data_IF_057193816132
#
_entry.id   IF_057193816132
#
_cell.length_a   1.000
_cell.length_b   1.000
_cell.length_c   1.000
_cell.angle_alpha   90.00
_cell.angle_beta   90.00
_cell.angle_gamma   90.00
#
_symmetry.space_group_name_H-M   'P 1'
#
loop_
_entity.id
_entity.type
_entity.pdbx_description
1 polymer ?
#
# COMPACT_ATOMS: atom_id res chain seq x y z
N UNK A 1 -52.24 -2.08 6.92
CA UNK A 1 -51.04 -1.36 7.28
C UNK A 1 -50.00 -2.12 8.64
N UNK A 2 -49.15 -1.99 7.62
CA UNK A 2 -48.56 -2.85 8.16
C UNK A 2 -46.77 -2.80 8.20
N UNK A 3 -46.21 -2.21 9.14
CA UNK A 3 -44.99 -1.57 9.01
C UNK A 3 -44.17 -3.03 9.70
N UNK A 4 -43.12 -2.88 8.27
CA UNK A 4 -42.13 -3.52 8.51
C UNK A 4 -40.21 -2.59 9.15
N UNK A 5 -40.24 -2.53 10.43
CA UNK A 5 -39.03 -2.09 11.03
C UNK A 5 -37.91 -3.16 10.93
N UNK A 6 -37.24 -3.50 9.72
CA UNK A 6 -36.08 -4.48 9.37
C UNK A 6 -35.03 -3.86 10.22
N UNK A 7 -34.81 -4.36 11.66
CA UNK A 7 -33.69 -3.93 12.33
C UNK A 7 -32.72 -5.07 12.02
N UNK A 8 -31.81 -4.23 11.34
CA UNK A 8 -30.36 -4.97 11.18
C UNK A 8 -29.35 -5.29 11.86
N UNK A 9 -29.25 -6.05 12.57
CA UNK A 9 -28.67 -6.89 13.38
C UNK A 9 -26.80 -6.89 13.14
N UNK A 10 -25.90 -6.17 13.25
CA UNK A 10 -24.72 -6.29 12.47
C UNK A 10 -23.85 -6.31 13.28
N UNK A 11 -23.22 -7.69 13.05
CA UNK A 11 -22.63 -9.01 13.92
C UNK A 11 -21.03 -7.95 14.83
N UNK A 12 -21.52 -7.52 15.98
CA UNK A 12 -20.17 -7.43 16.63
C UNK A 12 -19.00 -8.40 16.60
N UNK A 13 -18.25 -8.18 15.83
CA UNK A 13 -17.26 -9.29 15.64
C UNK A 13 -16.24 -8.34 15.66
N UNK A 14 -15.31 -9.08 17.34
CA UNK A 14 -14.37 -8.68 17.33
C UNK A 14 -12.94 -8.25 17.05
N UNK A 15 -12.51 -7.18 17.20
CA UNK A 15 -11.54 -6.38 16.38
C UNK A 15 -10.52 -7.26 17.31
N UNK A 16 -9.83 -8.48 16.02
CA UNK A 16 -7.79 -8.65 16.12
C UNK A 16 -6.99 -8.06 15.78
N UNK A 17 -6.81 -6.35 16.20
CA UNK A 17 -5.69 -5.82 16.27
C UNK A 17 -4.73 -7.03 15.92
N UNK A 18 -4.32 -7.06 14.52
CA UNK A 18 -2.82 -7.64 14.99
C UNK A 18 -1.82 -6.74 15.90
N UNK A 19 -1.42 -6.95 17.10
CA UNK A 19 -0.13 -6.74 17.84
C UNK A 19 0.93 -6.23 17.08
N UNK A 20 0.88 -5.27 16.94
CA UNK A 20 2.60 -4.21 16.47
C UNK A 20 2.65 -4.77 18.06
N UNK A 21 3.70 -5.86 17.96
CA UNK A 21 4.30 -6.07 19.44
C UNK A 21 5.53 -5.01 19.51
N UNK A 22 5.06 -4.14 20.40
CA UNK A 22 6.22 -3.22 21.19
C UNK A 22 6.85 -4.28 22.21
N UNK A 23 8.16 -4.38 21.49
CA UNK A 23 9.37 -4.55 21.85
C UNK A 23 10.03 -3.61 22.85
N UNK A 24 9.30 -3.16 23.63
CA UNK A 24 9.49 -2.25 25.26
C UNK A 24 10.88 -3.15 25.79
N UNK A 25 12.31 -3.50 25.44
CA UNK A 25 13.31 -3.83 26.38
C UNK A 25 13.90 -3.09 26.73
N UNK A 26 12.87 -2.66 28.14
CA UNK A 26 14.01 -1.50 29.39
C UNK A 26 14.19 -2.31 30.09
N UNK A 27 16.10 -2.24 30.11
CA UNK A 27 16.80 -3.56 30.84
C UNK A 27 17.67 -2.39 32.08
N UNK A 28 17.45 -1.99 32.80
CA UNK A 28 18.57 -1.52 33.86
C UNK A 28 19.52 -2.20 33.99
N UNK A 29 20.75 -1.16 33.72
CA UNK A 29 21.79 -2.10 34.82
C UNK A 29 22.47 -3.12 34.85
N UNK A 30 23.77 -2.90 34.21
CA UNK A 30 24.80 -4.06 34.61
C UNK A 30 26.26 -3.11 34.31
N UNK A 31 27.18 -2.98 35.05
CA UNK A 31 28.76 -2.46 35.32
C UNK A 31 29.63 -3.45 34.72
N UNK A 32 30.46 -2.72 34.51
CA UNK A 32 32.10 -3.01 33.93
C UNK A 32 32.28 -4.17 33.94
N UNK A 33 33.04 -4.25 32.41
CA UNK A 33 34.74 -5.27 32.25
C UNK A 33 34.62 -5.80 30.76
N UNK A 34 36.00 -5.27 30.28
CA UNK A 34 37.04 -6.01 29.20
C UNK A 34 36.40 -6.96 28.30
N UNK A 35 36.51 -7.02 26.73
CA UNK A 35 37.61 -7.55 26.40
C UNK A 35 37.12 -8.28 25.12
N UNK A 36 38.03 -7.91 23.84
CA UNK A 36 38.53 -8.85 23.12
C UNK A 36 37.41 -9.66 21.85
N UNK A 37 38.19 -9.33 20.30
CA UNK A 37 38.80 -10.18 19.59
C UNK A 37 37.04 -10.46 18.70
N UNK A 38 37.44 -10.00 17.56
CA UNK A 38 37.38 -10.63 16.23
C UNK A 38 37.06 -12.36 16.07
N UNK A 39 36.60 -12.35 15.16
CA UNK A 39 36.60 -13.28 14.11
C UNK A 39 35.70 -13.71 12.98
N UNK A 40 35.99 -13.60 11.48
CA UNK A 40 35.36 -13.17 10.74
C UNK A 40 35.35 -14.60 10.16
N UNK A 41 34.30 -15.50 9.81
CA UNK A 41 35.11 -16.62 8.86
C UNK A 41 34.50 -16.66 7.55
N UNK A 42 35.81 -17.25 7.02
CA UNK A 42 36.12 -17.35 5.31
C UNK A 42 35.23 -17.77 4.90
N UNK A 43 35.41 -17.09 3.46
CA UNK A 43 34.29 -17.52 2.20
C UNK A 43 34.72 -19.24 1.97
N UNK A 44 34.07 -19.98 1.22
CA UNK A 44 34.06 -20.25 -0.06
C UNK A 44 33.10 -22.01 -0.36
N UNK A 45 32.96 -22.20 -1.46
CA UNK A 45 32.96 -23.60 -1.78
C UNK A 45 31.50 -24.26 -1.67
N UNK A 46 30.74 -24.77 -3.15
CA UNK A 46 31.18 -25.59 -4.20
C UNK A 46 30.17 -25.04 -5.47
N UNK A 47 30.28 -25.40 -6.37
CA UNK A 47 30.25 -25.67 -7.80
C UNK A 47 29.18 -26.88 -8.28
N UNK A 48 28.09 -26.94 -8.09
CA UNK A 48 27.62 -28.28 -8.26
C UNK A 48 26.69 -28.25 -9.66
N UNK A 49 27.30 -28.71 -11.13
CA UNK A 49 26.38 -29.02 -12.26
C UNK A 49 26.94 -30.62 -12.17
N UNK A 50 25.67 -31.42 -12.62
CA UNK A 50 25.80 -32.07 -13.94
C UNK A 50 24.28 -32.19 -14.87
N UNK A 51 24.12 -31.62 -16.03
CA UNK A 51 23.94 -32.35 -17.18
C UNK A 51 22.22 -33.13 -17.00
N UNK A 52 21.44 -32.76 -18.20
CA UNK A 52 20.76 -33.37 -18.76
C UNK A 52 19.80 -34.72 -19.04
N UNK A 53 19.02 -35.02 -19.87
CA UNK A 53 18.40 -35.05 -21.49
C UNK A 53 16.68 -34.77 -21.67
N UNK A 54 16.70 -34.45 -23.08
CA UNK A 54 15.89 -35.11 -24.11
C UNK A 54 14.18 -35.32 -23.58
N UNK A 55 13.11 -34.83 -24.35
CA UNK A 55 11.76 -35.04 -25.12
C UNK A 55 10.89 -35.99 -24.55
N UNK A 56 9.63 -35.33 -24.77
CA UNK A 56 8.62 -36.45 -25.48
C UNK A 56 7.32 -35.38 -25.86
N UNK A 57 7.29 -35.72 -27.53
CA UNK A 57 5.87 -35.00 -27.54
C UNK A 57 4.69 -35.83 -27.38
N UNK A 58 3.86 -35.45 -27.24
CA UNK A 58 2.33 -35.95 -27.15
C UNK A 58 0.95 -34.96 -27.42
N UNK A 59 0.75 -34.83 -28.63
CA UNK A 59 -0.48 -34.54 -29.56
C UNK A 59 -1.66 -35.47 -29.05
N UNK A 60 -2.64 -35.21 -28.42
CA UNK A 60 -4.20 -35.20 -28.70
C UNK A 60 -4.94 -34.66 -28.42
N UNK A 61 -5.58 -34.06 -29.31
CA UNK A 61 -6.96 -33.35 -29.76
C UNK A 61 -8.25 -33.76 -29.01
N UNK A 62 -9.14 -33.61 -28.13
CA UNK A 62 -10.26 -33.96 -28.82
C UNK A 62 -11.35 -32.30 -28.64
N UNK A 63 -11.65 -32.17 -29.49
CA UNK A 63 -12.85 -31.17 -30.05
C UNK A 63 -14.21 -31.15 -28.77
N UNK A 64 -14.47 -29.83 -28.53
CA UNK A 64 -16.21 -29.34 -28.46
C UNK A 64 -16.60 -28.08 -28.47
N UNK A 65 -17.02 -27.96 -29.19
CA UNK A 65 -17.92 -26.39 -29.03
C UNK A 65 -18.65 -25.88 -28.21
N UNK A 66 -18.84 -24.97 -27.24
CA UNK A 66 -19.89 -24.28 -27.16
C UNK A 66 -19.39 -22.67 -27.50
N UNK A 67 -20.30 -22.24 -27.76
CA UNK A 67 -20.47 -20.81 -28.51
C UNK A 67 -20.89 -19.68 -27.36
N UNK A 68 -20.09 -19.22 -26.78
CA UNK A 68 -20.08 -18.11 -25.42
C UNK A 68 -19.55 -16.79 -26.01
N UNK A 69 -20.57 -15.90 -25.40
CA UNK A 69 -21.13 -14.81 -26.00
C UNK A 69 -19.55 -13.80 -25.73
N UNK A 70 -19.34 -12.69 -26.62
CA UNK A 70 -18.40 -11.39 -26.49
C UNK A 70 -19.24 -10.38 -25.30
N UNK A 71 -19.30 -10.92 -24.31
CA UNK A 71 -19.42 -10.09 -23.21
C UNK A 71 -18.21 -9.05 -22.70
N UNK A 72 -17.11 -9.67 -22.96
CA UNK A 72 -15.84 -8.87 -22.27
C UNK A 72 -15.15 -7.46 -23.11
N UNK A 73 -15.94 -6.91 -23.61
CA UNK A 73 -15.72 -5.84 -24.34
C UNK A 73 -16.83 -4.78 -23.79
N UNK A 74 -18.10 -4.46 -22.99
CA UNK A 74 -18.38 -3.48 -22.59
C UNK A 74 -17.55 -3.31 -21.10
N UNK A 75 -17.40 -4.14 -20.42
CA UNK A 75 -16.75 -3.63 -19.25
C UNK A 75 -15.61 -3.04 -19.27
N UNK A 76 -14.84 -3.42 -20.11
CA UNK A 76 -13.24 -2.93 -20.22
C UNK A 76 -13.50 -1.47 -20.76
N UNK A 77 -14.50 -1.34 -21.41
CA UNK A 77 -14.82 0.03 -21.75
C UNK A 77 -15.37 1.09 -21.26
N UNK A 78 -16.03 0.43 -20.58
CA UNK A 78 -16.82 1.33 -19.08
C UNK A 78 -15.45 1.67 -17.93
N UNK A 79 -14.52 0.58 -17.46
CA UNK A 79 -13.55 1.00 -16.83
C UNK A 79 -12.53 1.78 -17.05
N UNK A 80 -12.76 2.35 -18.66
CA UNK A 80 -11.73 3.11 -18.64
C UNK A 80 -11.96 4.26 -18.72
N UNK A 81 -13.34 4.66 -18.52
CA UNK A 81 -13.99 5.95 -18.75
C UNK A 81 -14.26 6.73 -16.97
N UNK A 82 -14.58 5.74 -16.18
CA UNK A 82 -14.63 5.67 -14.92
C UNK A 82 -13.21 6.20 -14.24
N UNK A 83 -11.87 5.59 -14.98
CA UNK A 83 -10.23 5.30 -14.51
C UNK A 83 -10.07 6.92 -15.31
N UNK A 84 -10.56 7.31 -16.42
CA UNK A 84 -10.09 8.72 -16.80
C UNK A 84 -10.83 9.88 -15.98
N UNK A 85 -12.06 9.43 -15.27
CA UNK A 85 -12.54 10.18 -14.76
C UNK A 85 -12.16 10.70 -13.26
N UNK A 86 -11.62 9.64 -12.63
CA UNK A 86 -10.57 9.41 -11.38
C UNK A 86 -9.79 10.59 -11.67
N UNK A 87 -8.68 9.94 -12.93
CA UNK A 87 -7.72 10.67 -12.54
C UNK A 87 -7.29 12.20 -13.10
N UNK A 88 -8.39 12.36 -13.55
CA UNK A 88 -8.60 14.26 -13.63
C UNK A 88 -9.34 14.82 -12.15
N UNK A 89 -9.82 13.59 -11.33
CA UNK A 89 -10.01 13.93 -10.28
C UNK A 89 -9.34 14.36 -8.58
N UNK A 90 -8.54 13.24 -9.03
CA UNK A 90 -7.50 12.84 -7.97
C UNK A 90 -6.12 13.75 -7.61
N UNK A 91 -6.26 14.67 -9.09
CA UNK A 91 -4.75 15.86 -8.89
C UNK A 91 -5.68 17.01 -7.69
N UNK A 92 -4.28 17.54 -7.21
CA UNK A 92 -4.89 18.13 -5.99
C UNK A 92 -4.27 17.79 -4.80
N UNK A 93 -4.62 18.87 -3.54
CA UNK A 93 -4.04 18.54 -2.30
C UNK A 93 -5.03 18.11 -1.54
N UNK A 94 -4.48 16.48 -0.87
CA UNK A 94 -5.65 16.11 0.13
C UNK A 94 -4.77 16.05 1.58
N UNK A 95 -5.75 16.23 2.92
CA UNK A 95 -5.29 15.79 3.85
C UNK A 95 -6.26 14.83 4.44
N UNK A 96 -5.25 14.07 5.49
CA UNK A 96 -5.70 12.68 6.48
C UNK A 96 -5.28 12.99 7.66
N UNK A 97 -5.62 12.19 8.75
CA UNK A 97 -5.35 12.07 10.10
C UNK A 97 -5.61 10.54 9.82
N UNK A 98 -4.22 10.03 10.35
CA UNK A 98 -4.64 8.61 10.71
C UNK A 98 -2.58 8.52 11.44
N UNK A 99 -2.68 8.15 12.45
CA UNK A 99 -1.61 8.24 13.44
C UNK A 99 -0.10 9.06 12.94
N UNK A 100 -1.35 10.80 12.74
CA UNK A 100 -0.31 11.91 12.66
C UNK A 100 -1.09 12.56 11.43
N UNK A 101 -0.50 13.82 10.94
CA UNK A 101 -0.94 14.41 10.00
C UNK A 101 -0.48 13.95 8.66
N UNK A 102 -1.49 13.83 7.52
CA UNK A 102 -0.62 13.77 6.03
C UNK A 102 -1.51 14.44 5.08
N UNK A 103 -0.24 14.84 4.47
CA UNK A 103 -0.96 15.78 2.98
C UNK A 103 -0.09 14.96 2.12
N UNK A 104 -0.96 14.92 1.16
CA UNK A 104 -1.12 14.11 0.02
C UNK A 104 -0.76 14.94 -1.51
N UNK A 105 -0.03 15.77 -1.96
CA UNK A 105 -0.31 16.98 -3.30
C UNK A 105 0.24 15.60 -4.30
N UNK A 106 -1.47 15.32 -5.33
CA UNK A 106 -0.85 14.55 -6.45
C UNK A 106 -1.06 15.43 -7.73
N UNK A 107 -0.02 15.52 -8.61
CA UNK A 107 0.07 16.44 -10.12
C UNK A 107 -0.13 15.77 -11.14
N UNK A 108 -0.26 16.39 -12.38
CA UNK A 108 -1.06 15.94 -13.63
C UNK A 108 -0.14 14.81 -13.90
N UNK A 109 1.14 15.16 -13.83
CA UNK A 109 2.42 14.60 -14.47
C UNK A 109 2.76 12.68 -14.22
N UNK A 110 1.52 12.42 -13.10
CA UNK A 110 2.31 11.09 -12.59
C UNK A 110 2.72 10.92 -11.30
N UNK A 111 3.52 12.35 -11.02
CA UNK A 111 4.27 12.53 -9.91
C UNK A 111 3.14 12.80 -8.46
N UNK A 112 3.84 12.64 -7.52
CA UNK A 112 2.62 12.83 -6.19
C UNK A 112 4.08 13.18 -4.79
N UNK A 113 3.69 13.93 -3.73
CA UNK A 113 4.16 14.14 -2.81
C UNK A 113 3.33 14.27 -1.37
N UNK A 114 3.93 13.27 -0.93
CA UNK A 114 3.30 12.69 0.35
C UNK A 114 4.31 13.38 1.66
N UNK A 115 3.42 14.40 2.52
CA UNK A 115 4.62 15.17 3.59
C UNK A 115 3.32 14.41 5.23
N UNK A 116 4.23 13.73 5.68
CA UNK A 116 3.85 12.79 7.06
C UNK A 116 4.41 13.34 8.20
N UNK A 117 3.45 14.00 9.29
CA UNK A 117 3.70 14.70 10.55
C UNK A 117 3.33 13.87 11.72
N UNK A 118 4.22 12.89 12.00
CA UNK A 118 3.63 11.95 13.19
C UNK A 118 3.45 12.46 14.26
N UNK A 119 2.55 11.78 15.36
CA UNK A 119 1.97 12.15 16.50
C UNK A 119 2.81 10.97 17.32
N UNK A 120 2.40 11.39 18.92
CA UNK A 120 2.58 10.72 19.92
C UNK A 120 4.19 9.70 19.51
N UNK A 121 3.90 8.02 19.80
CA UNK A 121 5.05 7.59 19.85
C UNK A 121 5.46 7.29 18.21
N UNK A 122 4.72 7.79 17.40
CA UNK A 122 5.50 7.35 15.46
C UNK A 122 6.14 8.78 15.86
N UNK A 123 6.15 10.04 16.36
CA UNK A 123 7.21 11.18 16.05
C UNK A 123 8.66 10.66 17.03
N UNK A 124 8.73 9.77 17.85
CA UNK A 124 10.09 8.90 18.14
C UNK A 124 10.54 8.63 17.08
N UNK A 125 9.80 7.41 16.43
CA UNK A 125 10.43 6.74 15.34
C UNK A 125 10.65 7.64 13.93
N UNK A 126 9.98 8.57 13.69
CA UNK A 126 9.67 9.16 12.42
C UNK A 126 10.44 10.53 12.41
N UNK A 127 10.46 11.24 13.55
CA UNK A 127 10.61 12.92 14.04
C UNK A 127 9.52 13.69 13.60
N UNK A 128 9.83 14.45 13.54
CA UNK A 128 8.32 16.01 13.25
C UNK A 128 7.80 15.71 12.11
N UNK A 129 8.63 15.23 11.14
CA UNK A 129 8.09 15.74 9.38
C UNK A 129 8.89 14.38 8.45
N UNK A 130 8.39 13.34 7.74
CA UNK A 130 8.79 13.01 6.56
C UNK A 130 8.22 13.33 5.28
N UNK A 131 9.15 13.68 4.34
CA UNK A 131 8.36 14.04 2.87
C UNK A 131 8.59 12.75 2.33
N UNK A 132 7.82 12.22 1.15
CA UNK A 132 8.30 10.88 0.75
C UNK A 132 7.51 11.73 -0.82
N UNK A 133 8.33 10.82 -2.13
CA UNK A 133 8.37 11.48 -3.16
C UNK A 133 7.77 9.82 -3.91
N UNK A 134 6.78 10.18 -4.53
CA UNK A 134 5.74 8.97 -5.23
C UNK A 134 5.32 8.96 -6.78
N UNK A 135 5.63 8.21 -7.29
CA UNK A 135 4.68 8.04 -8.59
C UNK A 135 3.85 7.31 -8.91
N UNK A 136 2.50 8.30 -9.12
CA UNK A 136 0.82 7.42 -9.37
C UNK A 136 0.38 7.33 -10.68
N UNK A 137 -0.44 6.27 -10.59
CA UNK A 137 -1.53 6.34 -11.61
C UNK A 137 -2.78 5.37 -11.39
N UNK A 138 -4.17 5.80 -12.17
CA UNK A 138 -5.05 5.11 -12.05
C UNK A 138 -5.82 4.39 -13.09
N UNK A 139 -5.51 2.78 -12.43
CA UNK A 139 -5.98 1.69 -13.31
C UNK A 139 -6.92 0.91 -12.75
N UNK A 140 -8.00 0.36 -13.20
CA UNK A 140 -9.02 -0.64 -13.51
C UNK A 140 -9.43 -0.61 -12.14
N UNK A 141 -10.12 0.92 -11.72
CA UNK A 141 -10.68 1.34 -10.38
C UNK A 141 -9.86 1.05 -9.15
N UNK A 142 -8.38 1.54 -9.39
CA UNK A 142 -7.78 1.44 -8.70
C UNK A 142 -6.29 2.62 -8.76
N UNK A 143 -6.04 3.07 -7.53
CA UNK A 143 -5.13 4.15 -7.29
C UNK A 143 -3.51 2.90 -6.84
N UNK A 144 -2.68 3.35 -7.90
CA UNK A 144 -1.32 2.58 -7.78
C UNK A 144 -0.33 3.72 -7.36
N UNK A 145 0.80 3.33 -6.46
CA UNK A 145 1.32 4.37 -5.35
C UNK A 145 2.73 3.84 -5.70
N UNK A 146 3.78 4.44 -5.98
CA UNK A 146 5.27 3.70 -5.71
C UNK A 146 5.89 4.75 -5.52
N UNK A 147 7.15 4.39 -4.42
CA UNK A 147 7.82 5.28 -3.35
C UNK A 147 9.04 5.20 -4.06
N UNK A 148 9.30 6.64 -4.52
CA UNK A 148 10.41 6.93 -5.84
C UNK A 148 11.89 7.73 -4.92
N UNK A 149 11.20 7.82 -3.28
CA UNK A 149 12.69 8.66 -2.95
C UNK A 149 11.73 9.70 -1.65
N UNK A 150 12.68 10.65 -1.14
CA UNK A 150 11.76 11.44 -0.12
C UNK A 150 12.82 12.16 1.17
N UNK A 151 12.65 12.81 2.14
CA UNK A 151 13.99 13.04 3.33
C UNK A 151 12.70 12.81 4.38
N UNK A 152 13.53 12.59 5.49
CA UNK A 152 15.08 12.12 5.31
C UNK A 152 14.94 11.10 5.02
N UNK A 153 16.21 10.59 3.81
CA UNK A 153 16.05 9.50 3.62
C UNK A 153 16.01 8.21 4.54
N UNK A 154 17.08 8.66 5.70
CA UNK A 154 16.62 6.89 6.42
C UNK A 154 15.22 6.82 7.10
N UNK A 155 14.48 7.99 6.94
CA UNK A 155 12.98 7.40 7.37
C UNK A 155 12.00 7.50 6.35
N UNK A 156 12.85 7.21 5.22
CA UNK A 156 11.80 7.19 3.86
C UNK A 156 12.25 5.51 4.10
N UNK A 157 13.75 4.74 4.77
CA UNK A 157 13.74 3.33 4.23
C UNK A 157 13.16 2.72 5.44
N UNK A 158 12.77 3.06 6.22
CA UNK A 158 12.30 2.73 7.56
C UNK A 158 10.51 2.95 7.00
N UNK A 159 9.58 3.83 6.41
CA UNK A 159 8.56 3.97 5.46
C UNK A 159 8.54 2.58 4.56
N UNK A 160 9.67 2.31 3.83
CA UNK A 160 9.45 1.34 2.91
C UNK A 160 9.47 0.34 3.56
N UNK A 161 9.89 -0.10 5.06
CA UNK A 161 10.23 -1.58 5.54
C UNK A 161 8.60 -1.69 6.42
N UNK A 162 7.78 -0.91 6.65
CA UNK A 162 6.44 -0.92 6.79
C UNK A 162 5.27 -1.05 6.02
N UNK A 163 5.53 -0.49 5.12
CA UNK A 163 4.21 -0.13 4.07
C UNK A 163 4.83 -0.69 2.85
N UNK A 164 6.08 -1.22 2.36
CA UNK A 164 6.27 -1.75 1.17
C UNK A 164 6.96 -0.20 0.50
N UNK A 165 7.29 -0.74 -1.06
CA UNK A 165 8.14 0.45 -2.02
C UNK A 165 6.54 0.78 -2.80
N UNK A 166 6.28 -0.18 -3.14
CA UNK A 166 4.74 -0.11 -4.16
C UNK A 166 3.50 -0.73 -3.19
N UNK A 167 2.27 0.33 -3.54
CA UNK A 167 1.23 -0.47 -2.81
C UNK A 167 -0.41 0.08 -3.97
N UNK A 168 -1.22 -0.50 -3.69
CA UNK A 168 -2.36 -0.26 -4.39
C UNK A 168 -3.72 -0.30 -3.34
N UNK A 169 -4.13 0.95 -3.94
CA UNK A 169 -5.73 0.62 -3.38
C UNK A 169 -6.77 1.23 -4.55
N UNK A 170 -8.09 0.67 -3.97
CA UNK A 170 -9.01 0.12 -4.54
C UNK A 170 -9.98 1.70 -4.65
N UNK A 171 -10.26 2.43 -5.65
CA UNK A 171 -11.19 3.41 -5.18
C UNK A 171 -12.04 3.09 -4.52
N UNK A 172 -12.90 3.64 -3.95
CA UNK A 172 -13.92 3.39 -2.95
C UNK A 172 -15.27 4.54 -3.62
N UNK A 173 -14.78 5.74 -3.34
CA UNK A 173 -15.58 6.77 -3.95
C UNK A 173 -14.73 8.28 -4.38
N UNK A 174 -14.89 8.93 -5.21
CA UNK A 174 -14.24 10.47 -5.23
C UNK A 174 -14.45 11.02 -5.71
N UNK A 175 -14.67 12.62 -5.35
CA UNK A 175 -15.41 13.68 -5.88
C UNK A 175 -14.58 14.90 -5.69
N UNK A 176 -14.99 15.68 -6.14
CA UNK A 176 -13.86 17.00 -5.38
C UNK A 176 -13.64 17.34 -4.04
N UNK A 177 -14.24 16.99 -3.35
CA UNK A 177 -13.89 17.48 -1.99
C UNK A 177 -13.53 16.19 -1.09
N UNK A 178 -13.60 15.14 -1.74
CA UNK A 178 -13.40 14.37 -0.42
C UNK A 178 -12.78 12.71 -1.61
N UNK A 179 -12.10 12.15 -1.32
CA UNK A 179 -11.06 10.40 -1.87
C UNK A 179 -11.46 9.52 -0.48
N UNK A 180 -11.87 8.34 -1.03
CA UNK A 180 -12.14 7.27 0.04
C UNK A 180 -11.12 6.25 -0.80
N UNK A 181 -10.25 5.69 0.04
CA UNK A 181 -9.49 4.39 -1.24
C UNK A 181 -9.60 3.35 0.14
N UNK A 182 -9.46 2.24 -0.27
CA UNK A 182 -9.36 1.01 0.10
C UNK A 182 -7.95 0.14 0.35
N UNK A 183 -7.38 -0.01 1.61
CA UNK A 183 -6.23 -0.96 0.92
C UNK A 183 -6.20 -1.88 0.77
N UNK A 184 -5.05 -2.80 0.76
CA UNK A 184 -5.03 -4.23 -0.36
C UNK A 184 -5.91 -5.13 0.47
N UNK A 185 -5.57 -5.18 1.98
CA UNK A 185 -6.31 -5.85 3.05
C UNK A 185 -7.67 -5.77 2.47
N UNK A 186 -8.40 -5.14 2.00
CA UNK A 186 -10.11 -5.01 2.19
C UNK A 186 -10.68 -4.65 2.87
N UNK A 187 -9.78 -4.07 4.13
CA UNK A 187 -10.79 -3.80 5.70
C UNK A 187 -10.37 -2.38 5.55
N UNK A 188 -9.05 -1.74 5.59
CA UNK A 188 -8.56 -0.54 6.15
C UNK A 188 -9.18 1.14 5.09
N UNK A 189 -9.71 1.91 5.23
CA UNK A 189 -10.51 2.89 4.56
C UNK A 189 -9.36 4.02 5.12
N UNK A 190 -9.14 4.49 3.28
CA UNK A 190 -8.38 5.94 3.93
C UNK A 190 -9.35 7.09 3.47
N UNK A 191 -9.64 7.89 3.91
CA UNK A 191 -10.51 8.95 3.81
C UNK A 191 -9.56 10.28 3.80
N UNK A 192 -9.88 10.52 2.56
CA UNK A 192 -9.02 12.19 2.67
C UNK A 192 -10.21 12.83 2.30
N UNK A 193 -9.58 14.36 3.17
CA UNK A 193 -10.58 15.72 2.24
C UNK A 193 -9.28 16.65 1.21
N UNK A 194 -9.86 16.99 0.56
CA UNK A 194 -9.49 18.09 -0.49
C UNK A 194 -9.23 19.34 0.20
N UNK A 195 -7.76 19.86 0.24
CA UNK A 195 -7.34 20.51 0.49
C UNK A 195 -6.27 22.06 -0.37
N UNK A 196 -6.95 23.31 0.00
CA UNK A 196 -6.39 24.25 -1.00
C UNK A 196 -4.99 24.45 -1.00
N UNK A 197 -4.10 24.49 -0.19
CA UNK A 197 -2.91 24.42 0.30
C UNK A 197 -2.33 23.93 1.68
N UNK A 198 -1.24 23.58 1.81
CA UNK A 198 -0.47 22.99 3.08
C UNK A 198 0.17 24.25 3.50
N UNK A 199 -0.03 24.92 4.63
CA UNK A 199 -0.06 25.38 5.56
C UNK A 199 1.49 25.75 6.05
#
# INVERSE_FOLDING_TARGET
>A
MEDHTTTSDAPKRRLRLAPLLLLAAAGLGFTLLRGATSEQPPMQTEAELPASPVDSVGATEPVATTEDAPQSSTAAVEASTEDERCREMVVGTWEQEMYGKRYLTVREDGSAEMIVEPDGVWSLAFGDKVTIEIRWKVENGKALFSLTGGMPSKKVDMVVQLWGRDWVQKILAMSREKMLLLGEDGETEYAWTRVETVD
#
